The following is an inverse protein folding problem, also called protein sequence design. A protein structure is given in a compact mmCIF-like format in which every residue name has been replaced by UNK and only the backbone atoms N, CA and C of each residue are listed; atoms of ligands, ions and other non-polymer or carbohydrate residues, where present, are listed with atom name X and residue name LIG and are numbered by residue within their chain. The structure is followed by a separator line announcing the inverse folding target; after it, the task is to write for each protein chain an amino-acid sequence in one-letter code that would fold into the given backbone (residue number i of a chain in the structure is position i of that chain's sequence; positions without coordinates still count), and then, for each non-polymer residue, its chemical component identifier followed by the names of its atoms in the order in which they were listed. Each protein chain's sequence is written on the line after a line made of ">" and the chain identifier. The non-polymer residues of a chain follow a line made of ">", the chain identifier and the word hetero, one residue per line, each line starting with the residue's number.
data_IF_869995883186
#
_entry.id   IF_869995883186
#
_cell.length_a   1.000
_cell.length_b   1.000
_cell.length_c   1.000
_cell.angle_alpha   90.00
_cell.angle_beta   90.00
_cell.angle_gamma   90.00
#
_symmetry.space_group_name_H-M   'P 1'
#
loop_
_entity.id
_entity.type
_entity.pdbx_description
1 polymer ?
#
# COMPACT_ATOMS: atom_id res chain seq x y z
N UNK A 1 2.41 15.98 -4.90
CA UNK A 1 3.90 15.84 -5.68
C UNK A 1 5.17 15.64 -4.55
N UNK A 2 6.11 14.85 -4.87
CA UNK A 2 7.15 14.40 -4.40
C UNK A 2 7.84 15.43 -2.99
N UNK A 3 7.81 16.63 -3.20
CA UNK A 3 8.39 18.01 -2.31
C UNK A 3 7.15 18.11 -1.03
N UNK A 4 6.11 17.88 -1.53
CA UNK A 4 4.87 17.84 -0.67
C UNK A 4 5.59 16.59 0.25
N UNK A 5 5.49 15.79 -0.28
CA UNK A 5 5.47 14.15 0.63
C UNK A 5 6.51 14.39 1.78
N UNK A 6 7.68 14.64 0.87
CA UNK A 6 9.39 15.53 1.89
C UNK A 6 8.67 16.50 3.02
N UNK A 7 8.22 16.94 2.96
CA UNK A 7 7.69 18.30 3.86
C UNK A 7 6.82 17.74 4.61
N UNK A 8 5.66 17.03 3.99
CA UNK A 8 4.66 16.26 5.21
C UNK A 8 5.55 15.49 6.37
N UNK A 9 5.93 14.28 5.61
CA UNK A 9 6.89 13.28 6.26
C UNK A 9 7.68 14.31 7.43
N UNK A 10 8.32 15.77 7.19
CA UNK A 10 9.31 16.44 7.54
C UNK A 10 8.57 16.83 9.34
N UNK A 11 7.39 17.15 8.88
CA UNK A 11 6.31 18.06 9.60
C UNK A 11 5.64 17.09 10.90
N UNK A 12 5.41 15.86 10.25
CA UNK A 12 4.68 14.75 11.18
C UNK A 12 5.61 13.91 11.88
N UNK A 13 6.69 14.13 11.75
CA UNK A 13 8.12 13.37 12.32
C UNK A 13 8.48 14.46 13.54
N UNK A 14 8.42 15.71 13.50
CA UNK A 14 8.66 16.54 14.70
C UNK A 14 7.79 16.82 14.86
N UNK A 15 6.33 16.64 14.76
CA UNK A 15 5.06 16.48 15.88
C UNK A 15 4.80 15.42 16.42
N UNK A 16 5.83 14.19 16.36
CA UNK A 16 5.99 12.56 17.33
C UNK A 16 5.26 11.91 16.46
N UNK A 17 4.54 11.96 15.60
CA UNK A 17 4.03 10.58 14.76
C UNK A 17 4.85 9.32 15.23
N UNK A 18 4.72 8.44 15.49
CA UNK A 18 5.24 6.85 15.65
C UNK A 18 5.69 6.31 14.11
N UNK A 19 4.68 6.55 13.41
CA UNK A 19 4.73 5.89 12.10
C UNK A 19 4.16 6.91 11.09
N UNK A 20 5.09 6.53 9.62
CA UNK A 20 4.62 7.50 8.58
C UNK A 20 4.30 5.87 7.18
N UNK A 21 2.90 5.95 7.35
CA UNK A 21 2.55 5.78 6.31
C UNK A 21 2.61 6.08 4.79
N UNK A 22 3.47 5.65 3.56
CA UNK A 22 3.22 5.99 2.31
C UNK A 22 2.97 5.28 0.79
N UNK A 23 2.98 5.50 -0.06
CA UNK A 23 2.98 4.27 -1.18
C UNK A 23 3.99 3.81 -1.31
N UNK A 24 3.47 2.80 -1.69
CA UNK A 24 4.65 1.80 -2.24
C UNK A 24 5.66 1.93 -3.17
N UNK A 25 6.05 3.49 -3.59
CA UNK A 25 6.83 3.55 -4.80
C UNK A 25 7.80 4.08 -4.03
N UNK A 26 9.04 3.54 -5.18
CA UNK A 26 10.56 3.95 -4.57
C UNK A 26 11.02 5.28 -4.31
N UNK A 27 10.21 6.40 -5.20
CA UNK A 27 10.80 7.72 -5.43
C UNK A 27 9.40 8.14 -4.57
N UNK A 28 8.51 8.04 -3.57
CA UNK A 28 7.89 8.35 -2.84
C UNK A 28 8.73 7.89 -1.44
N UNK A 29 8.95 6.56 -1.22
CA UNK A 29 9.90 6.34 -0.31
C UNK A 29 10.86 7.07 0.26
N UNK A 30 11.74 7.23 -0.99
CA UNK A 30 13.19 8.06 -0.98
C UNK A 30 12.56 9.78 -0.49
N UNK A 31 11.49 10.05 -0.83
CA UNK A 31 10.94 11.31 -0.52
C UNK A 31 10.43 11.97 1.32
N UNK A 32 9.68 10.12 1.63
CA UNK A 32 9.97 10.31 2.87
C UNK A 32 10.87 9.90 3.63
N UNK A 33 11.83 9.33 3.48
CA UNK A 33 13.22 9.32 3.85
C UNK A 33 13.83 10.73 4.16
N UNK A 34 14.12 10.89 3.43
CA UNK A 34 14.67 12.90 3.06
C UNK A 34 14.10 13.88 3.99
N UNK A 35 12.63 13.54 4.36
CA UNK A 35 11.76 13.97 5.26
C UNK A 35 12.49 13.66 6.58
N UNK A 36 12.23 12.46 6.86
CA UNK A 36 12.44 12.06 8.11
C UNK A 36 14.53 12.35 8.58
N UNK A 37 15.28 12.48 7.65
CA UNK A 37 16.53 12.51 8.10
C UNK A 37 16.69 13.74 8.31
N UNK A 38 15.59 15.49 7.69
CA UNK A 38 15.44 16.31 8.03
C UNK A 38 14.73 16.20 9.47
N UNK A 39 13.99 15.67 9.82
CA UNK A 39 13.57 16.01 11.40
C UNK A 39 14.48 15.18 12.48
N UNK A 40 15.00 14.43 12.18
CA UNK A 40 16.19 14.21 12.95
C UNK A 40 17.47 14.61 13.17
N UNK A 41 17.97 15.95 11.84
CA UNK A 41 18.57 16.83 12.08
C UNK A 41 18.04 17.61 12.65
N UNK A 42 17.09 18.17 12.44
CA UNK A 42 16.07 19.19 13.57
C UNK A 42 16.18 18.96 15.04
N UNK A 43 16.07 17.80 15.38
CA UNK A 43 15.20 17.66 16.40
C UNK A 43 17.12 17.28 17.24
N UNK A 44 18.01 16.69 16.81
CA UNK A 44 19.55 17.01 17.41
C UNK A 44 20.14 18.11 17.50
N UNK A 45 19.60 19.39 16.35
CA UNK A 45 20.02 20.91 16.63
C UNK A 45 19.48 21.41 17.89
N UNK A 46 17.89 20.96 18.40
CA UNK A 46 17.30 21.56 19.29
C UNK A 46 17.08 20.93 20.21
N UNK A 47 18.21 19.67 20.23
CA UNK A 47 18.43 18.94 21.02
C UNK A 47 17.13 18.53 21.97
N UNK A 48 16.19 18.36 21.40
CA UNK A 48 14.78 17.66 21.34
C UNK A 48 14.99 15.97 22.35
N UNK A 49 15.23 15.85 23.66
CA UNK A 49 15.13 14.88 24.58
C UNK A 49 13.74 13.87 24.10
N UNK A 50 13.06 13.90 23.25
CA UNK A 50 11.65 13.37 23.41
C UNK A 50 10.96 12.65 22.01
N UNK A 51 12.63 13.13 20.78
CA UNK A 51 12.12 13.03 19.57
C UNK A 51 12.45 11.33 19.38
N UNK A 52 11.51 11.05 18.93
CA UNK A 52 11.75 9.67 18.14
C UNK A 52 11.13 9.29 16.75
N UNK A 53 12.58 8.76 16.37
CA UNK A 53 12.32 8.51 14.32
C UNK A 53 11.24 7.76 14.27
N UNK A 54 10.03 8.56 13.32
CA UNK A 54 8.54 7.31 13.52
C UNK A 54 9.31 6.32 12.22
N UNK A 55 8.47 4.86 12.40
CA UNK A 55 8.72 3.88 11.65
C UNK A 55 8.44 4.34 9.70
N UNK A 56 9.26 4.07 9.19
CA UNK A 56 8.82 3.78 7.40
C UNK A 56 7.91 2.50 7.10
N UNK A 57 6.24 3.01 6.94
CA UNK A 57 5.51 2.45 6.59
C UNK A 57 5.23 2.43 5.07
N UNK A 58 4.37 1.28 4.32
CA UNK A 58 4.00 0.82 3.16
C UNK A 58 3.14 0.48 3.50
N UNK A 59 1.60 0.35 2.40
CA UNK A 59 0.59 -0.88 2.05
C UNK A 59 0.18 -1.08 1.25
N UNK A 60 0.32 -2.87 1.09
CA UNK A 60 0.06 -3.68 -0.13
C UNK A 60 -1.27 -4.32 0.20
N UNK A 61 -2.18 -4.75 -0.91
CA UNK A 61 -3.39 -5.32 -0.62
C UNK A 61 -3.17 -6.86 -0.97
N UNK A 62 -3.38 -7.42 -0.21
CA UNK A 62 -3.85 -8.85 -0.29
C UNK A 62 -5.35 -9.28 -1.42
N UNK A 63 -5.19 -9.18 -2.92
CA UNK A 63 -6.46 -9.60 -3.85
C UNK A 63 -6.62 -8.37 -4.66
N UNK A 64 -7.60 -7.92 -5.17
CA UNK A 64 -7.95 -6.83 -5.74
C UNK A 64 -7.18 -5.46 -4.82
N UNK A 65 -6.43 -4.24 -4.97
CA UNK A 65 -6.09 -3.83 -4.77
C UNK A 65 -6.61 -2.53 -4.90
N UNK A 66 -7.37 -1.70 -3.98
CA UNK A 66 -7.84 -0.65 -4.50
C UNK A 66 -7.23 0.46 -5.03
N UNK A 67 -6.10 0.62 -4.87
CA UNK A 67 -5.13 1.26 -5.19
C UNK A 67 -4.12 1.16 -6.12
N UNK A 68 -4.09 0.02 -6.91
CA UNK A 68 -3.70 -0.30 -8.48
C UNK A 68 -4.70 -0.17 -9.23
N UNK A 69 -5.82 -0.19 -9.04
CA UNK A 69 -7.51 0.43 -9.47
C UNK A 69 -6.93 1.44 -10.15
N UNK A 70 -7.27 1.82 -12.04
CA UNK A 70 -7.34 2.80 -12.77
C UNK A 70 -8.03 3.20 -13.16
N UNK A 71 -9.10 4.30 -13.16
CA UNK A 71 -10.03 4.64 -13.70
C UNK A 71 -10.05 4.43 -15.62
N UNK A 72 -11.14 3.69 -16.25
CA UNK A 72 -10.71 3.57 -17.82
C UNK A 72 -12.46 3.86 -18.43
N UNK A 73 -12.59 4.33 -19.02
CA UNK A 73 -13.91 4.14 -20.15
C UNK A 73 -13.37 4.33 -21.65
N UNK A 74 -14.15 4.24 -22.69
CA UNK A 74 -13.63 4.58 -23.86
C UNK A 74 -14.23 5.72 -24.18
N UNK A 75 -13.36 6.40 -24.91
CA UNK A 75 -13.95 7.98 -24.89
C UNK A 75 -15.06 8.18 -26.22
N UNK A 76 -14.90 7.14 -27.18
CA UNK A 76 -15.75 7.31 -28.19
C UNK A 76 -17.16 6.96 -28.06
N UNK A 77 -17.41 6.29 -27.11
CA UNK A 77 -18.80 5.71 -26.18
C UNK A 77 -18.97 7.01 -25.26
N UNK A 78 -18.20 8.04 -25.31
CA UNK A 78 -18.92 9.04 -24.35
C UNK A 78 -19.67 10.09 -25.03
N UNK A 79 -20.56 10.12 -24.24
CA UNK A 79 -21.55 11.20 -24.72
C UNK A 79 -21.00 12.48 -25.17
N UNK A 80 -21.51 13.02 -26.43
CA UNK A 80 -20.98 14.12 -26.79
C UNK A 80 -21.32 15.73 -25.59
N UNK A 81 -22.29 15.62 -25.54
CA UNK A 81 -23.45 16.23 -24.46
C UNK A 81 -23.37 16.02 -22.97
N UNK A 82 -22.48 15.35 -22.58
CA UNK A 82 -22.06 14.50 -21.24
C UNK A 82 -21.55 16.08 -20.43
N UNK A 83 -21.90 16.30 -19.44
CA UNK A 83 -21.23 17.38 -18.17
C UNK A 83 -19.76 17.06 -17.76
N UNK A 84 -19.60 15.81 -18.24
CA UNK A 84 -18.13 15.25 -17.53
C UNK A 84 -18.17 15.92 -16.00
N UNK A 85 -18.84 15.29 -15.17
CA UNK A 85 -17.82 15.76 -13.58
C UNK A 85 -17.30 15.00 -13.39
N UNK A 86 -16.85 13.62 -14.07
CA UNK A 86 -15.64 13.47 -13.77
C UNK A 86 -14.51 14.22 -13.78
N UNK A 87 -14.36 14.64 -15.17
CA UNK A 87 -13.36 15.50 -14.77
C UNK A 87 -12.86 16.56 -13.97
N UNK A 88 -14.30 17.20 -13.68
CA UNK A 88 -14.03 18.33 -12.25
C UNK A 88 -13.47 17.70 -10.94
N UNK A 89 -14.69 16.20 -10.75
CA UNK A 89 -13.51 15.91 -9.51
C UNK A 89 -12.36 15.29 -9.16
N UNK A 90 -12.01 14.64 -10.66
CA UNK A 90 -10.43 14.41 -10.46
C UNK A 90 -9.47 15.16 -9.88
N UNK A 91 -8.94 14.61 -8.29
CA UNK A 91 -8.32 15.90 -7.86
C UNK A 91 -6.52 16.07 -8.34
N UNK A 92 -6.86 14.76 -9.40
CA UNK A 92 -5.30 15.41 -10.23
C UNK A 92 -5.20 15.25 -12.00
N UNK A 93 -6.76 15.70 -12.38
CA UNK A 93 -6.48 15.99 -13.53
C UNK A 93 -6.30 14.84 -14.42
N UNK A 94 -6.46 13.40 -14.19
CA UNK A 94 -6.41 12.52 -14.80
C UNK A 94 -6.97 12.15 -15.73
N UNK A 95 -8.33 12.80 -15.63
CA UNK A 95 -9.28 12.68 -16.94
C UNK A 95 -10.01 13.90 -17.69
N UNK A 96 -9.32 14.16 -19.02
CA UNK A 96 -9.07 14.97 -20.01
C UNK A 96 -10.17 14.51 -21.19
N UNK A 97 -10.54 15.96 -21.73
CA UNK A 97 -11.13 15.91 -23.05
C UNK A 97 -10.52 16.90 -23.84
N UNK A 98 -9.74 16.82 -24.30
CA UNK A 98 -8.45 18.07 -25.41
C UNK A 98 -8.69 17.40 -27.38
N UNK A 99 -8.14 18.53 -27.40
CA UNK A 99 -8.12 18.16 -29.06
C UNK A 99 -7.58 16.61 -29.83
N UNK A 100 -6.42 16.65 -28.76
CA UNK A 100 -5.66 15.53 -29.27
C UNK A 100 -5.58 14.42 -27.93
N UNK A 101 -6.15 14.13 -27.19
CA UNK A 101 -6.52 13.23 -26.21
C UNK A 101 -8.19 13.08 -25.72
N UNK A 102 -8.53 12.14 -25.42
CA UNK A 102 -9.84 12.14 -24.60
C UNK A 102 -9.76 10.62 -23.74
N UNK A 103 -10.03 10.46 -22.36
CA UNK A 103 -9.72 9.36 -21.86
C UNK A 103 -9.11 9.96 -20.55
N UNK A 104 -8.38 8.69 -20.14
CA UNK A 104 -7.68 8.71 -18.76
C UNK A 104 -6.20 8.70 -18.82
N UNK A 105 -5.89 9.56 -18.35
CA UNK A 105 -3.67 9.34 -18.05
C UNK A 105 -3.90 8.99 -16.94
N UNK A 106 -3.45 7.47 -17.59
CA UNK A 106 -2.85 6.52 -16.52
C UNK A 106 -1.99 6.87 -15.43
N UNK A 107 -0.72 7.16 -16.05
CA UNK A 107 0.50 7.77 -15.25
C UNK A 107 -0.23 8.58 -13.88
N UNK A 108 -1.44 9.17 -14.37
CA UNK A 108 -1.48 10.96 -13.34
C UNK A 108 -2.89 10.21 -12.54
N UNK A 109 -3.73 8.75 -12.67
CA UNK A 109 -4.47 8.13 -12.20
C UNK A 109 -4.05 8.05 -10.89
N UNK A 110 -4.68 7.87 -9.88
CA UNK A 110 -4.38 7.18 -8.80
C UNK A 110 -5.17 6.02 -7.94
N UNK A 111 -6.27 5.72 -8.48
CA UNK A 111 -7.34 4.86 -8.25
C UNK A 111 -8.04 5.50 -6.91
N UNK A 112 -8.31 6.71 -6.93
CA UNK A 112 -9.38 7.06 -5.69
C UNK A 112 -10.69 6.87 -6.33
N UNK A 113 -10.71 6.58 -7.29
CA UNK A 113 -12.41 5.82 -7.52
C UNK A 113 -13.70 7.33 -7.55
N UNK A 114 -13.85 8.36 -7.15
CA UNK A 114 -13.83 9.21 -6.59
C UNK A 114 -15.01 9.66 -8.34
N UNK A 115 -14.11 9.61 -9.99
CA UNK A 115 -15.12 9.73 -10.87
C UNK A 115 -15.94 8.32 -11.33
N UNK A 116 -15.92 7.50 -10.22
CA UNK A 116 -17.25 6.40 -10.33
C UNK A 116 -18.46 6.45 -10.51
N UNK A 117 -18.83 6.78 -9.10
CA UNK A 117 -20.16 7.25 -8.86
C UNK A 117 -20.84 8.28 -9.51
N UNK A 118 -19.72 9.20 -9.80
CA UNK A 118 -20.65 10.54 -10.57
C UNK A 118 -20.96 10.61 -12.20
N UNK A 119 -20.39 9.33 -12.70
CA UNK A 119 -20.71 8.88 -14.47
C UNK A 119 -22.12 9.06 -14.68
N UNK A 120 -22.42 10.10 -15.26
CA UNK A 120 -24.35 10.04 -15.17
C UNK A 120 -24.59 8.94 -16.21
N UNK A 121 -23.54 8.02 -16.77
CA UNK A 121 -23.52 7.21 -18.04
C UNK A 121 -23.37 6.03 -17.50
N UNK A 122 -22.81 5.86 -16.33
CA UNK A 122 -22.06 4.84 -15.71
C UNK A 122 -20.89 3.99 -16.52
N UNK A 123 -20.34 4.80 -17.21
CA UNK A 123 -18.72 4.64 -18.19
C UNK A 123 -17.72 4.09 -18.13
N UNK A 124 -17.38 4.82 -16.80
CA UNK A 124 -16.30 4.64 -15.93
C UNK A 124 -16.19 3.49 -15.18
N UNK A 125 -15.10 2.20 -15.78
CA UNK A 125 -14.92 1.37 -14.85
C UNK A 125 -13.57 1.46 -14.30
N UNK A 126 -13.49 0.66 -13.22
CA UNK A 126 -11.76 0.25 -12.21
C UNK A 126 -11.23 -1.00 -12.79
N UNK A 127 -10.07 -0.62 -13.54
CA UNK A 127 -9.33 -2.14 -13.48
C UNK A 127 -8.39 -2.12 -13.11
N UNK A 128 -8.04 -3.27 -12.46
CA UNK A 128 -6.85 -3.80 -11.78
C UNK A 128 -5.25 -3.63 -12.48
N UNK A 129 -4.91 -3.23 -12.17
CA UNK A 129 -3.09 -3.18 -12.88
C UNK A 129 -2.49 -4.21 -11.86
N UNK A 130 -2.37 -5.64 -12.44
CA UNK A 130 -1.44 -6.12 -10.51
C UNK A 130 -0.29 -6.20 -11.39
N UNK A 131 0.62 -4.73 -10.67
CA UNK A 131 2.44 -5.00 -10.30
C UNK A 131 2.60 -6.27 -10.33
N UNK A 132 3.77 -7.17 -10.67
CA UNK A 132 4.20 -8.30 -9.67
C UNK A 132 4.58 -8.35 -8.68
N UNK A 133 4.07 -8.77 -7.75
CA UNK A 133 4.25 -7.90 -6.57
C UNK A 133 5.61 -8.07 -5.61
N UNK A 134 6.40 -9.14 -7.01
CA UNK A 134 7.61 -10.25 -6.18
C UNK A 134 8.69 -8.94 -6.78
N UNK A 135 8.49 -8.29 -7.75
CA UNK A 135 9.51 -7.02 -8.01
C UNK A 135 9.44 -6.18 -7.24
N UNK A 136 8.14 -5.67 -7.10
CA UNK A 136 7.98 -4.38 -6.20
C UNK A 136 8.20 -4.64 -4.59
N UNK A 137 8.00 -5.86 -4.11
CA UNK A 137 8.11 -6.48 -2.69
C UNK A 137 9.73 -6.55 -2.66
N UNK A 138 10.68 -6.93 -3.26
CA UNK A 138 11.99 -6.91 -3.22
C UNK A 138 12.74 -5.45 -3.05
N UNK A 139 11.75 -4.55 -4.25
CA UNK A 139 12.65 -3.02 -4.08
C UNK A 139 11.81 -2.02 -2.41
N UNK A 140 10.61 -2.23 -2.22
CA UNK A 140 10.22 -1.41 -1.25
C UNK A 140 10.73 -1.97 0.13
N UNK A 141 10.34 -3.17 0.13
CA UNK A 141 10.46 -3.88 1.76
C UNK A 141 12.01 -4.09 2.39
N UNK A 142 12.89 -4.02 1.52
CA UNK A 142 14.52 -3.41 1.60
C UNK A 142 14.55 -2.20 2.12
N UNK A 143 13.96 -1.19 2.03
CA UNK A 143 13.80 0.40 2.03
C UNK A 143 12.78 0.77 3.41
N UNK A 144 12.13 0.05 4.29
CA UNK A 144 11.07 0.35 4.70
C UNK A 144 11.32 -0.17 6.03
N UNK A 145 10.40 0.16 7.17
CA UNK A 145 10.77 -0.35 8.79
C UNK A 145 9.36 -1.18 9.32
N UNK A 146 8.02 -1.16 8.52
CA UNK A 146 7.11 -1.71 8.40
C UNK A 146 5.90 -1.92 7.19
N UNK A 147 5.54 -2.74 7.58
CA UNK A 147 4.61 -2.93 6.45
C UNK A 147 3.36 -3.41 6.60
N UNK A 148 2.20 -2.88 6.07
CA UNK A 148 0.61 -2.97 6.00
C UNK A 148 -0.40 -3.91 5.30
N UNK A 149 -0.76 -4.62 5.72
CA UNK A 149 -1.45 -5.46 4.27
C UNK A 149 -3.06 -5.59 4.73
N UNK A 150 -3.41 -4.96 3.49
CA UNK A 150 -4.66 -4.65 3.12
C UNK A 150 -5.76 -6.04 2.99
N UNK A 151 -6.99 -6.49 3.26
CA UNK A 151 -7.24 -7.40 3.10
C UNK A 151 -9.00 -7.63 3.58
N UNK A 152 -10.18 -8.15 2.75
CA UNK A 152 -11.01 -8.59 3.23
C UNK A 152 -11.82 -9.91 3.60
N UNK A 153 -13.09 -10.18 4.14
CA UNK A 153 -12.91 -11.10 4.68
C UNK A 153 -13.65 -11.99 2.81
N UNK A 154 -12.90 -12.99 2.92
CA UNK A 154 -13.27 -14.13 1.53
C UNK A 154 -11.57 -14.19 0.69
N UNK A 155 -10.83 -13.43 1.09
CA UNK A 155 -9.53 -13.03 0.30
C UNK A 155 -8.61 -14.18 0.82
N UNK A 156 -8.92 -15.09 0.91
CA UNK A 156 -7.64 -15.83 2.13
C UNK A 156 -6.71 -16.52 0.98
N UNK A 157 -7.37 -17.02 -0.01
CA UNK A 157 -6.51 -17.28 -1.50
C UNK A 157 -4.81 -16.19 -1.30
N UNK A 158 -5.75 -14.69 -1.86
CA UNK A 158 -4.89 -13.63 -2.15
C UNK A 158 -4.11 -13.43 -0.97
N UNK A 159 -4.34 -13.43 0.38
CA UNK A 159 -3.79 -13.13 1.20
C UNK A 159 -2.26 -14.03 1.46
N UNK A 160 -2.87 -15.68 1.10
CA UNK A 160 -1.80 -16.21 1.33
C UNK A 160 -0.75 -16.47 0.46
N UNK A 161 -0.67 -16.25 -0.47
CA UNK A 161 0.22 -15.97 -1.97
C UNK A 161 0.95 -15.22 -1.38
N UNK A 162 0.60 -13.43 -1.37
CA UNK A 162 0.90 -12.63 -0.80
C UNK A 162 2.04 -12.89 0.27
N UNK A 163 1.30 -13.48 1.25
CA UNK A 163 2.01 -13.80 2.51
C UNK A 163 3.31 -14.52 2.12
N UNK A 164 3.74 -15.57 1.47
CA UNK A 164 4.16 -16.66 0.63
C UNK A 164 5.35 -15.61 0.14
N UNK A 165 4.78 -14.59 -0.75
CA UNK A 165 6.00 -13.88 -1.67
C UNK A 165 6.86 -12.76 -0.27
N UNK A 166 6.08 -12.60 0.53
CA UNK A 166 6.94 -11.50 1.98
C UNK A 166 7.28 -12.44 2.55
N UNK A 167 6.94 -13.34 2.28
CA UNK A 167 8.50 -14.56 3.84
C UNK A 167 9.84 -13.78 3.41
N UNK A 168 10.56 -13.98 2.97
CA UNK A 168 11.83 -13.32 2.98
C UNK A 168 12.43 -11.83 3.59
N UNK A 169 11.29 -11.27 3.68
CA UNK A 169 11.53 -10.17 3.72
C UNK A 169 10.63 -9.71 5.28
N UNK A 170 9.90 -10.36 5.87
CA UNK A 170 9.10 -10.15 7.08
C UNK A 170 10.23 -10.16 8.31
N UNK A 171 10.84 -10.97 8.14
CA UNK A 171 12.19 -10.93 9.15
C UNK A 171 13.13 -9.57 9.69
N UNK A 172 12.66 -8.59 8.50
CA UNK A 172 13.50 -7.78 8.52
C UNK A 172 12.33 -6.10 9.18
N UNK A 173 11.30 -6.33 8.89
CA UNK A 173 10.53 -5.24 9.72
C UNK A 173 10.33 -5.24 10.67
N UNK A 174 9.90 -4.26 11.23
CA UNK A 174 10.12 -4.04 12.85
C UNK A 174 8.60 -4.57 13.05
N UNK A 175 7.08 -4.38 12.52
CA UNK A 175 5.82 -4.74 12.43
C UNK A 175 4.95 -4.55 11.40
N UNK A 176 4.38 -5.24 11.43
CA UNK A 176 3.49 -5.42 10.51
C UNK A 176 1.91 -5.78 10.76
N UNK A 177 1.46 -4.72 9.87
CA UNK A 177 -0.21 -4.40 10.31
C UNK A 177 -1.15 -5.15 9.32
N UNK A 178 -2.17 -5.62 9.56
CA UNK A 178 -3.29 -6.17 9.12
C UNK A 178 -4.42 -5.46 9.13
N UNK A 179 -5.24 -5.06 8.37
CA UNK A 179 -5.60 -3.63 7.85
C UNK A 179 -7.20 -4.69 7.20
N UNK A 180 -8.25 -5.28 8.03
CA UNK A 180 -9.35 -5.47 7.52
C UNK A 180 -10.81 -5.30 8.05
N UNK A 181 -11.51 -4.45 7.12
CA UNK A 181 -12.55 -3.73 7.11
C UNK A 181 -13.43 -4.92 7.85
N UNK A 182 -14.41 -4.10 8.87
CA UNK A 182 -15.67 -4.96 9.96
C UNK A 182 -16.68 -5.59 8.57
N UNK A 183 -17.13 -7.26 8.70
CA UNK A 183 -17.67 -7.51 7.53
C UNK A 183 -18.15 -9.06 8.62
N UNK A 184 -19.62 -9.27 8.24
CA UNK A 184 -20.07 -10.54 8.83
C UNK A 184 -19.04 -12.12 8.35
N UNK A 185 -18.44 -12.37 9.62
CA UNK A 185 -17.42 -13.69 9.47
C UNK A 185 -15.61 -13.13 10.13
N UNK A 186 -15.83 -11.90 9.91
CA UNK A 186 -13.67 -11.28 10.51
C UNK A 186 -13.59 -11.81 11.48
N UNK A 187 -14.11 -11.95 12.49
CA UNK A 187 -12.89 -12.88 13.79
C UNK A 187 -12.73 -14.30 13.27
N UNK A 188 -13.66 -14.74 12.15
CA UNK A 188 -13.07 -16.22 11.67
C UNK A 188 -12.05 -16.14 11.07
N UNK A 189 -12.20 -15.26 10.00
CA UNK A 189 -11.38 -15.16 9.38
C UNK A 189 -10.00 -14.33 9.88
N UNK A 190 -10.23 -13.47 10.78
CA UNK A 190 -8.76 -13.12 11.02
C UNK A 190 -7.72 -14.42 12.03
N UNK A 191 -8.70 -15.14 12.48
CA UNK A 191 -8.49 -16.00 13.14
C UNK A 191 -7.50 -17.43 11.91
N UNK A 192 -7.64 -17.68 10.73
CA UNK A 192 -7.44 -18.42 9.49
C UNK A 192 -6.13 -17.43 8.90
N UNK A 193 -6.57 -15.96 9.07
CA UNK A 193 -5.11 -15.24 8.12
C UNK A 193 -4.01 -15.58 9.44
N UNK A 194 -4.32 -15.76 11.15
CA UNK A 194 -3.27 -16.03 11.93
C UNK A 194 -2.54 -17.32 11.81
N UNK A 195 -3.45 -18.40 11.30
CA UNK A 195 -3.19 -19.52 11.25
C UNK A 195 -2.02 -19.69 9.55
N UNK A 196 -2.55 -19.12 8.91
CA UNK A 196 -1.83 -18.94 7.37
C UNK A 196 -0.75 -18.47 8.06
N UNK A 197 -0.27 -17.09 8.43
CA UNK A 197 1.14 -16.40 9.57
C UNK A 197 1.70 -17.55 10.25
N UNK A 198 1.24 -18.54 10.88
CA UNK A 198 1.97 -18.97 11.72
C UNK A 198 2.68 -20.56 10.60
N UNK A 199 2.22 -21.15 9.65
CA UNK A 199 2.84 -21.93 8.75
C UNK A 199 3.69 -21.79 8.31
N UNK A 200 5.24 -22.23 7.91
CA UNK A 200 6.06 -22.15 7.38
C UNK A 200 5.84 -23.12 6.62
N UNK A 201 6.34 -22.63 4.90
CA UNK A 201 5.64 -23.78 4.09
C UNK A 201 7.07 -24.77 4.06
N UNK A 202 6.57 -25.82 3.77
CA UNK A 202 6.77 -27.17 3.69
C UNK A 202 7.40 -26.87 2.47
N UNK A 203 8.78 -26.67 2.07
CA UNK A 203 8.83 -26.83 0.70
C UNK A 203 8.44 -28.48 -0.28
N UNK A 204 8.28 -28.42 -1.66
CA UNK A 204 7.93 -29.59 -2.30
C UNK A 204 9.24 -30.11 -2.54
N UNK A 205 9.83 -30.96 -1.91
CA UNK A 205 10.56 -32.00 -2.53
C UNK A 205 11.48 -31.76 -2.82
N UNK A 206 12.72 -31.63 -2.78
CA UNK A 206 14.21 -32.72 -3.28
C UNK A 206 15.04 -32.87 -1.88
N UNK A 207 15.23 -34.22 -1.78
CA UNK A 207 15.91 -34.65 -0.99
C UNK A 207 17.58 -34.77 -1.52
N UNK A 208 18.29 -34.14 -0.11
CA UNK A 208 19.71 -34.53 0.44
C UNK A 208 19.97 -33.54 1.53
N UNK A 209 20.28 -34.01 2.14
CA UNK A 209 21.40 -33.81 3.74
C UNK A 209 22.61 -32.57 3.62
N UNK A 210 21.50 -31.34 4.05
CA UNK A 210 22.82 -31.20 5.38
C UNK A 210 21.83 -29.39 5.98
N UNK A 211 22.51 -28.99 6.68
CA UNK A 211 22.48 -27.88 7.96
C UNK A 211 20.70 -27.37 8.45
N UNK A 212 20.86 -28.04 9.49
CA UNK A 212 19.79 -27.50 10.25
C UNK A 212 20.40 -25.87 10.35
N UNK A 213 19.65 -25.04 9.55
CA UNK A 213 19.92 -23.52 10.13
C UNK A 213 18.44 -23.28 10.53
N UNK A 214 18.31 -23.39 11.80
CA UNK A 214 17.48 -22.72 12.63
C UNK A 214 17.17 -20.93 12.39
N UNK A 215 16.36 -21.08 11.67
CA UNK A 215 16.23 -19.56 11.55
C UNK A 215 15.40 -19.37 12.91
N UNK A 216 16.19 -18.37 13.65
CA UNK A 216 15.71 -17.75 15.08
C UNK A 216 15.14 -16.87 14.56
N UNK A 217 13.74 -16.98 13.87
CA UNK A 217 12.40 -16.05 13.85
C UNK A 217 12.64 -15.11 14.96
N UNK A 218 12.75 -13.44 14.75
CA UNK A 218 12.62 -12.35 15.17
C UNK A 218 11.40 -12.75 15.25
N UNK A 219 10.41 -12.53 16.45
CA UNK A 219 8.82 -12.49 17.04
C UNK A 219 8.60 -10.87 16.34
N UNK A 220 7.77 -10.97 14.84
CA UNK A 220 7.45 -9.73 14.56
C UNK A 220 6.04 -9.45 15.53
N UNK A 221 6.28 -8.35 15.58
CA UNK A 221 4.66 -7.94 16.49
C UNK A 221 3.96 -7.62 15.56
N UNK A 222 2.74 -8.41 15.32
CA UNK A 222 1.18 -7.77 14.51
C UNK A 222 0.18 -7.34 14.88
N UNK A 223 0.00 -6.27 14.72
CA UNK A 223 -1.56 -5.31 14.73
C UNK A 223 -2.21 -6.04 13.71
N UNK A 224 -3.28 -5.53 14.63
CA UNK A 224 -4.86 -6.39 13.75
C UNK A 224 -5.74 -4.99 13.81
N UNK A 225 -5.87 -4.32 12.44
CA UNK A 225 -6.98 -3.11 12.48
C UNK A 225 -8.24 -3.29 12.11
N UNK A 226 -8.71 -3.46 12.69
CA UNK A 226 -10.29 -3.66 12.11
C UNK A 226 -11.24 -2.60 11.78
N UNK A 227 -11.01 -0.99 12.24
CA UNK A 227 -12.04 -0.40 11.98
C UNK A 227 -12.13 0.28 10.75
N UNK A 228 -11.11 -0.14 9.44
CA UNK A 228 -11.24 0.39 8.61
C UNK A 228 -11.16 1.42 8.25
N UNK A 229 -10.28 2.17 8.97
CA UNK A 229 -9.82 3.42 9.24
C UNK A 229 -7.93 3.33 9.27
N UNK A 230 -7.49 3.93 8.12
CA UNK A 230 -6.10 4.31 7.94
C UNK A 230 -5.90 5.09 9.20
#
# INVERSE_FOLDING_TARGET
>A
ALPEIRTLTLTYALAGADCIDVAADPAVIAAAKSGLDAAERIAKADQRSGYRRPWLMVSMSAGEDPHFRKAEFDPAICPKDCPRPCEKICPVEAIEFAADFAGVRRDRCYGCGRCLPVCPWGLIAAHSYPTPIDAVAQQVLSQVDALEIHTHVGEHAAFKDLWQTLQPWVGNLQIISISCPDSEGLINYLKDLQQIMKVPESAPGKDLKASAIALKTKSHHVIWQTDGRP
#
